data_IF_406791040819
#
_entry.id   IF_406791040819
#
_cell.length_a   1.000
_cell.length_b   1.000
_cell.length_c   1.000
_cell.angle_alpha   90.00
_cell.angle_beta   90.00
_cell.angle_gamma   90.00
#
_symmetry.space_group_name_H-M   'P 1'
#
loop_
_entity.id
_entity.type
_entity.pdbx_description
1 polymer ?
#
# COMPACT_ATOMS: atom_id res chain seq x y z
N UNK A 1 -29.16 -7.99 8.86
CA UNK A 1 -29.38 -10.11 9.21
C UNK A 1 -29.66 -10.72 10.73
N UNK A 2 -28.78 -9.22 11.34
CA UNK A 2 -28.92 -9.99 13.02
C UNK A 2 -30.49 -9.72 13.20
N UNK A 3 -30.97 -8.86 13.49
CA UNK A 3 -32.00 -8.48 14.42
C UNK A 3 -33.28 -8.17 13.54
N UNK A 4 -33.26 -8.53 12.34
CA UNK A 4 -34.42 -8.51 11.18
C UNK A 4 -35.19 -7.45 11.02
N UNK A 5 -36.46 -7.48 11.44
CA UNK A 5 -37.58 -6.04 12.10
C UNK A 5 -37.48 -5.89 13.43
N UNK A 6 -36.62 -6.10 13.96
CA UNK A 6 -36.91 -5.68 15.85
C UNK A 6 -36.64 -3.98 15.60
N UNK A 7 -36.02 -3.47 14.86
CA UNK A 7 -35.77 -1.86 15.19
C UNK A 7 -36.23 -1.11 13.93
N UNK A 8 -36.98 -0.27 14.54
CA UNK A 8 -36.98 0.70 12.86
C UNK A 8 -35.98 1.73 12.50
N UNK A 9 -35.24 2.32 13.17
CA UNK A 9 -33.86 3.05 12.75
C UNK A 9 -32.75 2.50 13.27
N UNK A 10 -31.56 2.63 12.37
CA UNK A 10 -30.10 1.46 12.81
C UNK A 10 -29.01 2.68 12.96
N UNK A 11 -28.84 2.99 13.92
CA UNK A 11 -27.38 4.24 14.20
C UNK A 11 -26.72 3.24 12.66
N UNK A 12 -25.93 4.08 12.24
CA UNK A 12 -24.53 3.82 11.22
C UNK A 12 -22.99 4.17 11.60
N UNK A 13 -22.69 4.27 10.60
CA UNK A 13 -21.11 4.53 10.65
C UNK A 13 -21.10 5.84 11.15
N UNK A 14 -22.00 6.98 11.36
CA UNK A 14 -21.45 8.65 11.58
C UNK A 14 -22.00 8.88 13.07
N UNK A 15 -22.69 7.67 13.65
CA UNK A 15 -22.71 7.29 15.13
C UNK A 15 -21.96 6.52 15.77
N UNK A 16 -21.13 5.41 14.87
CA UNK A 16 -20.29 4.69 15.28
C UNK A 16 -18.67 5.16 15.34
N UNK A 17 -17.71 5.95 14.34
CA UNK A 17 -16.93 6.00 14.51
C UNK A 17 -16.61 7.70 15.18
N UNK A 18 -17.47 8.51 15.73
CA UNK A 18 -17.46 9.53 16.63
C UNK A 18 -17.14 8.31 18.47
N UNK A 19 -18.25 7.99 18.32
CA UNK A 19 -18.75 7.12 20.08
C UNK A 19 -17.65 5.76 20.15
N UNK A 20 -17.34 5.79 19.24
CA UNK A 20 -16.26 4.50 19.16
C UNK A 20 -14.68 5.08 19.19
N UNK A 21 -14.48 6.24 18.62
CA UNK A 21 -13.30 6.82 18.81
C UNK A 21 -13.39 7.36 19.76
N UNK A 22 -13.72 8.03 21.00
CA UNK A 22 -14.25 8.78 21.58
C UNK A 22 -13.99 7.51 22.92
N UNK A 23 -14.64 6.87 23.04
CA UNK A 23 -14.75 5.74 24.03
C UNK A 23 -13.06 5.12 24.49
N UNK A 24 -12.83 4.63 22.94
CA UNK A 24 -11.10 4.56 23.36
C UNK A 24 -10.19 5.27 23.27
N UNK A 25 -10.63 6.55 24.14
CA UNK A 25 -9.39 7.31 23.59
C UNK A 25 -8.73 7.62 22.22
N UNK A 26 -9.47 7.71 21.25
CA UNK A 26 -8.96 8.26 19.85
C UNK A 26 -8.89 9.82 19.77
N UNK A 27 -7.77 10.36 19.68
CA UNK A 27 -8.07 11.69 19.57
C UNK A 27 -7.72 12.68 17.52
N UNK A 28 -7.43 11.55 16.92
CA UNK A 28 -7.71 11.68 15.47
C UNK A 28 -8.28 10.47 15.06
N UNK A 29 -9.20 10.86 14.32
CA UNK A 29 -10.41 10.24 13.55
C UNK A 29 -10.36 10.44 12.47
N UNK A 30 -9.91 9.06 11.55
CA UNK A 30 -9.16 9.23 10.37
C UNK A 30 -10.08 8.36 9.20
N UNK A 31 -10.85 9.37 8.21
CA UNK A 31 -11.78 8.84 6.90
C UNK A 31 -11.36 9.07 5.79
N UNK A 32 -12.17 8.42 4.94
CA UNK A 32 -11.88 8.86 3.71
C UNK A 32 -12.74 10.29 3.03
N UNK A 33 -12.86 11.08 2.42
CA UNK A 33 -12.64 12.54 1.69
C UNK A 33 -14.67 12.50 1.52
N UNK A 34 -14.92 11.31 1.43
CA UNK A 34 -16.53 10.77 1.30
C UNK A 34 -17.37 11.54 2.64
N UNK A 35 -16.50 11.60 3.66
CA UNK A 35 -17.44 12.20 4.78
C UNK A 35 -16.78 12.82 5.61
N UNK A 36 -16.35 13.76 4.57
CA UNK A 36 -16.25 15.47 4.70
C UNK A 36 -17.54 16.56 5.10
N UNK A 37 -18.40 16.00 4.43
CA UNK A 37 -20.08 16.55 4.64
C UNK A 37 -20.56 16.14 5.65
N UNK A 38 -20.08 15.10 6.30
CA UNK A 38 -20.78 14.48 7.89
C UNK A 38 -20.16 14.88 9.19
N UNK A 39 -18.96 16.21 8.62
CA UNK A 39 -18.24 15.99 9.96
C UNK A 39 -18.84 16.91 10.83
N UNK A 40 -20.14 18.00 10.11
CA UNK A 40 -20.93 18.47 11.13
C UNK A 40 -21.81 17.87 12.67
N UNK A 41 -22.54 16.61 11.56
CA UNK A 41 -22.80 15.59 12.57
C UNK A 41 -21.87 14.64 12.97
N UNK A 42 -21.29 14.85 13.15
CA UNK A 42 -19.93 13.92 13.92
C UNK A 42 -19.80 14.76 14.90
N UNK A 43 -19.30 16.13 14.56
CA UNK A 43 -18.91 17.30 16.14
C UNK A 43 -20.39 17.37 16.73
N UNK A 44 -21.81 17.67 16.54
CA UNK A 44 -22.93 17.40 17.13
C UNK A 44 -23.02 16.25 17.83
N UNK A 45 -22.89 15.34 17.41
CA UNK A 45 -23.06 14.13 18.10
C UNK A 45 -22.48 13.53 19.35
N UNK A 46 -21.14 14.71 19.41
CA UNK A 46 -20.09 14.18 20.52
C UNK A 46 -20.58 15.86 21.52
N UNK A 47 -20.77 16.86 20.99
CA UNK A 47 -21.52 18.24 21.33
C UNK A 47 -22.70 17.62 22.49
N UNK A 48 -23.27 16.90 22.09
CA UNK A 48 -24.59 16.47 22.61
C UNK A 48 -25.00 15.24 23.42
N UNK A 49 -23.61 14.42 23.66
CA UNK A 49 -23.45 13.77 24.44
C UNK A 49 -22.47 13.62 25.22
N UNK A 50 -22.84 13.01 26.78
CA UNK A 50 -21.85 13.19 27.58
C UNK A 50 -20.07 12.26 27.49
N UNK A 51 -19.48 12.50 26.59
CA UNK A 51 -18.16 11.42 26.27
C UNK A 51 -16.82 11.97 26.61
N UNK A 52 -16.47 11.02 27.27
CA UNK A 52 -14.44 11.33 27.45
C UNK A 52 -13.60 12.43 26.69
N UNK A 53 -12.65 13.34 27.48
CA UNK A 53 -12.74 14.17 27.38
C UNK A 53 -10.84 13.75 27.11
N UNK A 54 -10.15 14.31 26.36
CA UNK A 54 -10.72 15.13 25.27
C UNK A 54 -11.20 14.67 24.03
N UNK A 55 -12.25 15.08 22.99
CA UNK A 55 -13.20 14.87 22.23
C UNK A 55 -11.93 14.32 21.27
N UNK A 56 -12.63 13.30 20.41
CA UNK A 56 -11.62 12.97 19.09
C UNK A 56 -12.14 14.03 17.83
N UNK A 57 -11.43 13.99 16.81
CA UNK A 57 -11.56 15.30 16.23
C UNK A 57 -11.27 14.37 14.91
N UNK A 58 -12.19 14.62 13.90
CA UNK A 58 -12.35 14.03 12.38
C UNK A 58 -11.42 14.27 11.42
N UNK A 59 -10.55 13.76 10.66
CA UNK A 59 -9.95 14.03 9.76
C UNK A 59 -9.81 13.55 8.54
N UNK A 60 -10.15 13.92 7.43
CA UNK A 60 -10.39 13.56 5.77
C UNK A 60 -9.47 13.58 4.91
N UNK A 61 -9.34 12.44 4.30
CA UNK A 61 -8.37 12.46 3.10
C UNK A 61 -8.73 11.84 2.29
N UNK A 62 -7.83 11.97 0.85
CA UNK A 62 -8.15 11.51 -0.62
C UNK A 62 -7.66 10.16 -0.55
N UNK A 63 -8.80 9.16 -1.67
CA UNK A 63 -7.72 8.34 -1.93
C UNK A 63 -6.83 7.85 -2.76
N UNK A 64 -5.99 7.22 -2.19
CA UNK A 64 -4.73 6.71 -3.41
C UNK A 64 -5.37 6.31 -3.85
N UNK A 65 -4.92 7.03 -5.69
CA UNK A 65 -5.49 6.39 -7.05
C UNK A 65 -4.12 5.86 -7.69
N UNK A 66 -3.79 5.17 -7.88
CA UNK A 66 -2.73 4.27 -8.14
C UNK A 66 -2.73 3.95 -9.64
N UNK A 67 -2.12 4.25 -10.36
CA UNK A 67 -2.19 4.25 -12.18
C UNK A 67 -1.98 2.93 -12.40
N UNK A 68 -2.51 1.97 -13.29
CA UNK A 68 -2.53 0.90 -13.78
C UNK A 68 -2.63 0.09 -12.61
N UNK A 69 -3.40 0.02 -11.39
CA UNK A 69 -3.78 -0.24 -10.15
C UNK A 69 -5.26 -0.66 -10.02
N UNK A 70 -5.56 -2.15 -9.92
CA UNK A 70 -6.65 -2.25 -9.14
C UNK A 70 -7.01 -2.63 -7.96
N UNK A 71 -7.59 -1.54 -6.73
CA UNK A 71 -7.64 -1.38 -5.44
C UNK A 71 -9.14 -2.03 -5.11
N UNK A 72 -10.17 -2.26 -6.34
CA UNK A 72 -11.36 -2.45 -5.88
C UNK A 72 -11.76 -3.58 -5.45
N UNK A 73 -11.76 -3.84 -3.94
CA UNK A 73 -12.04 -4.84 -3.13
C UNK A 73 -12.65 -6.19 -4.23
N UNK A 74 -14.37 -5.66 -4.22
CA UNK A 74 -15.05 -6.38 -5.61
C UNK A 74 -14.56 -7.10 -6.36
N UNK A 75 -13.50 -6.27 -7.06
CA UNK A 75 -12.62 -6.82 -8.84
C UNK A 75 -11.57 -7.73 -8.17
N UNK A 76 -10.58 -7.45 -7.24
CA UNK A 76 -9.95 -8.45 -6.50
C UNK A 76 -10.16 -9.49 -6.09
N UNK A 77 -11.49 -9.45 -5.44
CA UNK A 77 -12.39 -11.07 -5.41
C UNK A 77 -12.33 -11.59 -6.39
N UNK A 78 -13.08 -11.30 -7.42
CA UNK A 78 -13.08 -12.00 -8.91
C UNK A 78 -12.07 -12.35 -9.16
N UNK A 79 -10.75 -12.28 -9.06
CA UNK A 79 -9.39 -12.57 -9.54
C UNK A 79 -9.35 -14.22 -8.54
N UNK A 80 -9.43 -13.87 -7.73
CA UNK A 80 -8.93 -14.81 -6.33
C UNK A 80 -10.01 -16.17 -6.68
N UNK A 81 -11.89 -15.73 -6.68
CA UNK A 81 -12.65 -16.60 -6.95
C UNK A 81 -12.91 -17.06 -8.68
N UNK A 82 -12.32 -16.66 -9.45
CA UNK A 82 -11.91 -17.01 -10.85
C UNK A 82 -10.97 -18.02 -11.04
N UNK A 83 -9.88 -18.19 -9.75
CA UNK A 83 -9.00 -18.79 -10.26
C UNK A 83 -7.72 -17.82 -10.82
N UNK A 84 -7.85 -16.83 -11.16
CA UNK A 84 -6.68 -16.48 -11.85
C UNK A 84 -5.44 -15.96 -10.91
N UNK A 85 -5.68 -15.76 -9.25
CA UNK A 85 -4.34 -15.85 -8.70
C UNK A 85 -4.82 -16.73 -8.13
N UNK A 86 -3.55 -16.98 -6.95
CA UNK A 86 -3.77 -18.37 -5.78
C UNK A 86 -4.17 -17.88 -4.76
N UNK A 87 -4.43 -16.36 -4.63
CA UNK A 87 -4.95 -15.67 -3.40
C UNK A 87 -5.04 -14.35 -3.25
N UNK A 88 -5.16 -13.50 -2.15
CA UNK A 88 -4.63 -13.06 -1.61
C UNK A 88 -3.35 -12.40 -1.30
N UNK A 89 -2.83 -13.55 -1.19
CA UNK A 89 -0.94 -12.88 -0.86
C UNK A 89 -0.57 -13.45 -2.41
N UNK A 90 -1.02 -13.59 -3.28
CA UNK A 90 -0.85 -13.39 -4.41
C UNK A 90 0.48 -12.73 -5.02
N UNK A 91 1.48 -12.70 -5.37
CA UNK A 91 2.64 -11.69 -5.04
C UNK A 91 2.23 -10.54 -6.62
N UNK A 92 1.10 -11.06 -7.71
CA UNK A 92 0.43 -10.15 -8.47
C UNK A 92 -0.65 -9.70 -7.89
N UNK A 93 -0.81 -9.61 -6.71
CA UNK A 93 -2.21 -8.81 -5.99
C UNK A 93 -1.24 -7.39 -5.52
N UNK A 94 -2.29 -6.23 -5.56
CA UNK A 94 -2.10 -4.93 -5.17
C UNK A 94 -2.09 -5.01 -3.26
N UNK A 95 -2.63 -6.19 -2.48
CA UNK A 95 -2.76 -6.31 -1.17
C UNK A 95 -1.27 -6.63 -0.54
N UNK A 96 -0.98 -5.78 0.60
CA UNK A 96 -0.17 -5.64 1.52
C UNK A 96 0.45 -7.25 1.38
N UNK A 97 -0.34 -8.47 1.57
CA UNK A 97 0.38 -9.27 1.90
C UNK A 97 1.04 -9.80 0.54
N UNK A 98 0.57 -9.57 -0.46
CA UNK A 98 1.07 -9.58 -2.03
C UNK A 98 2.49 -9.13 -2.32
N UNK A 99 1.97 -7.49 -1.98
CA UNK A 99 3.21 -6.86 -1.61
C UNK A 99 4.52 -7.38 -0.80
N UNK A 100 4.19 -7.95 0.43
CA UNK A 100 5.09 -8.36 1.11
C UNK A 100 5.90 -9.74 0.59
N UNK A 101 5.45 -10.63 -0.22
CA UNK A 101 5.29 -11.79 -0.36
C UNK A 101 5.97 -11.51 -1.72
N UNK A 102 5.81 -10.79 -2.32
CA UNK A 102 6.63 -9.78 -3.78
C UNK A 102 8.33 -9.59 -3.73
N UNK A 103 8.74 -9.07 -2.28
CA UNK A 103 9.90 -8.59 -1.39
C UNK A 103 9.51 -7.25 -1.10
N UNK A 104 8.53 -6.72 -1.35
CA UNK A 104 8.36 -4.95 -0.86
C UNK A 104 8.87 -4.95 0.27
N UNK A 105 9.02 -4.36 1.15
CA UNK A 105 9.76 -4.12 2.47
C UNK A 105 8.54 -2.66 3.19
N UNK A 106 8.07 -2.83 4.04
CA UNK A 106 7.42 -1.62 4.94
C UNK A 106 7.73 -0.40 4.94
N UNK A 107 9.34 -0.07 5.13
CA UNK A 107 10.24 0.75 4.91
C UNK A 107 9.77 1.61 3.59
N UNK A 108 9.66 0.77 2.01
CA UNK A 108 9.40 1.44 0.71
C UNK A 108 7.74 2.05 0.61
N UNK A 109 7.18 1.39 1.46
CA UNK A 109 5.40 1.51 1.37
C UNK A 109 5.36 2.76 2.42
N UNK A 110 6.18 2.89 3.43
CA UNK A 110 6.17 4.50 3.75
C UNK A 110 6.72 5.72 3.75
N UNK A 111 7.82 5.06 2.86
CA UNK A 111 8.72 6.58 2.21
C UNK A 111 7.68 6.81 0.99
N UNK A 112 7.15 5.57 0.32
CA UNK A 112 5.85 6.20 -0.79
C UNK A 112 5.31 7.12 -0.42
N UNK A 113 4.34 6.68 0.92
CA UNK A 113 3.44 7.48 1.25
C UNK A 113 3.72 9.06 2.10
N UNK A 114 5.15 9.11 2.35
CA UNK A 114 5.86 10.50 2.69
C UNK A 114 5.75 10.61 1.39
N UNK A 115 6.40 10.76 0.38
CA UNK A 115 6.61 10.93 -0.85
C UNK A 115 5.07 11.76 -1.56
N UNK A 116 4.17 10.73 -1.31
CA UNK A 116 2.74 11.49 -1.75
C UNK A 116 1.82 12.14 -0.78
N UNK A 117 2.24 12.57 0.18
CA UNK A 117 1.73 13.25 1.45
C UNK A 117 -0.19 12.73 1.58
N UNK A 118 -0.22 13.68 2.27
CA UNK A 118 -1.94 13.84 2.77
C UNK A 118 -2.83 14.89 2.13
N UNK A 119 -3.40 14.53 1.32
CA UNK A 119 -4.25 15.67 0.66
C UNK A 119 -5.66 15.65 0.36
N UNK A 120 -6.42 16.67 0.81
CA UNK A 120 -8.01 16.18 0.33
C UNK A 120 -8.48 16.58 -1.34
N UNK A 121 -7.58 16.42 -2.12
CA UNK A 121 -7.71 16.79 -3.57
C UNK A 121 -7.20 15.16 -4.13
N UNK A 122 -8.55 14.33 -4.64
CA UNK A 122 -8.39 13.21 -5.61
C UNK A 122 -6.99 13.45 -6.86
N UNK A 123 -6.04 12.79 -6.74
CA UNK A 123 -4.89 12.57 -7.60
C UNK A 123 -4.61 11.44 -7.87
N UNK A 124 -4.49 10.97 -9.12
CA UNK A 124 -3.73 9.91 -9.56
C UNK A 124 -2.04 10.04 -9.10
N UNK A 125 -1.80 8.40 -8.75
CA UNK A 125 -0.33 8.49 -8.22
C UNK A 125 0.47 7.82 -9.59
N UNK A 126 1.28 7.72 -10.33
CA UNK A 126 1.84 7.23 -11.14
C UNK A 126 2.61 6.10 -10.40
N UNK A 127 2.56 4.90 -11.03
CA UNK A 127 2.93 3.83 -10.37
C UNK A 127 4.88 3.38 -10.04
N UNK A 128 5.07 4.43 -11.21
CA UNK A 128 6.81 4.19 -11.38
C UNK A 128 7.24 5.51 -9.81
N UNK A 129 6.36 5.98 -9.26
CA UNK A 129 6.69 6.46 -7.81
C UNK A 129 7.09 5.89 -6.57
N UNK A 130 5.68 4.72 -7.00
CA UNK A 130 5.86 3.43 -5.99
C UNK A 130 7.12 2.77 -6.33
N UNK A 131 7.77 2.69 -7.60
CA UNK A 131 8.68 1.44 -7.83
C UNK A 131 10.28 2.32 -7.54
N UNK A 132 9.80 3.64 -7.81
CA UNK A 132 11.35 4.31 -7.31
C UNK A 132 11.36 4.17 -5.78
N UNK A 133 9.88 4.62 -5.00
CA UNK A 133 10.76 4.46 -3.58
C UNK A 133 10.93 2.67 -3.29
N UNK A 134 10.45 2.01 -3.97
CA UNK A 134 10.80 0.40 -3.88
C UNK A 134 12.60 -0.18 -4.00
N UNK A 135 12.76 0.46 -5.49
CA UNK A 135 14.35 0.43 -5.51
C UNK A 135 15.22 1.18 -4.58
N UNK A 136 14.82 2.30 -4.69
CA UNK A 136 15.77 3.46 -3.44
C UNK A 136 15.81 2.84 -2.14
N UNK A 137 14.50 1.80 -1.34
CA UNK A 137 15.09 1.16 -0.47
C UNK A 137 15.78 0.26 -0.55
N UNK A 138 15.62 -0.67 -1.76
CA UNK A 138 16.19 -2.29 -2.18
C UNK A 138 17.55 -2.07 -2.08
N UNK A 139 18.16 -1.19 -2.73
CA UNK A 139 19.52 -0.54 -3.32
C UNK A 139 20.62 -0.72 -2.71
N UNK A 140 20.76 -0.27 -1.35
CA UNK A 140 21.50 -0.05 -0.37
C UNK A 140 21.56 -1.73 0.42
N UNK A 141 21.21 -2.69 0.47
CA UNK A 141 21.05 -3.82 1.47
C UNK A 141 20.72 -4.93 0.55
N UNK A 142 19.36 -4.95 -0.53
CA UNK A 142 19.25 -6.47 -1.48
C UNK A 142 20.05 -6.75 -2.24
N UNK A 143 20.21 -8.53 -1.71
CA UNK A 143 21.30 -8.69 -2.60
C UNK A 143 21.15 -8.83 -4.31
N UNK A 144 21.72 -9.11 -4.67
CA UNK A 144 21.79 -8.97 -6.58
C UNK A 144 22.00 -10.33 -7.14
N UNK A 145 21.74 -10.56 -7.75
CA UNK A 145 21.90 -12.38 -8.70
C UNK A 145 21.59 -12.11 -9.74
N UNK A 146 22.56 -12.02 -10.84
CA UNK A 146 22.73 -12.49 -12.23
C UNK A 146 21.58 -13.70 -12.61
N UNK A 147 20.88 -13.36 -13.37
CA UNK A 147 19.65 -14.24 -13.92
C UNK A 147 19.64 -14.24 -15.39
N UNK A 148 19.93 -15.05 -16.34
CA UNK A 148 19.67 -15.05 -17.87
C UNK A 148 18.39 -16.02 -18.08
N UNK A 149 17.22 -15.99 -18.10
CA UNK A 149 16.12 -16.41 -18.50
C UNK A 149 16.18 -16.84 -19.80
N UNK A 150 15.85 -18.34 -20.75
CA UNK A 150 16.05 -17.92 -22.05
C UNK A 150 16.99 -17.46 -22.87
N UNK A 151 18.32 -18.33 -22.57
CA UNK A 151 19.55 -18.05 -22.77
C UNK A 151 20.06 -17.84 -24.24
N UNK A 152 20.60 -16.91 -25.08
CA UNK A 152 20.77 -17.05 -26.50
C UNK A 152 22.33 -17.72 -26.36
N UNK A 153 22.49 -18.72 -26.95
CA UNK A 153 24.45 -19.20 -27.20
C UNK A 153 25.04 -18.41 -28.23
N UNK A 154 25.92 -17.93 -27.57
CA UNK A 154 26.63 -16.77 -27.90
C UNK A 154 28.59 -17.43 -28.06
N UNK A 155 28.84 -17.71 -29.36
CA UNK A 155 30.12 -17.75 -30.11
C UNK A 155 30.96 -17.00 -30.45
N UNK A 156 32.01 -17.16 -29.64
CA UNK A 156 33.23 -16.13 -29.88
C UNK A 156 34.05 -16.84 -30.68
N UNK A 157 34.56 -16.48 -32.28
CA UNK A 157 34.98 -17.40 -32.85
C UNK A 157 36.59 -17.08 -32.67
N UNK A 158 36.70 -15.89 -32.57
CA UNK A 158 38.22 -15.19 -32.17
C UNK A 158 39.02 -15.51 -30.61
N UNK A 159 38.02 -15.98 -29.84
CA UNK A 159 38.55 -15.88 -28.25
C UNK A 159 39.94 -17.05 -28.58
N UNK A 160 40.59 -16.84 -28.15
CA UNK A 160 41.95 -17.71 -27.82
C UNK A 160 41.76 -19.31 -27.38
N UNK A 161 41.83 -20.37 -27.72
CA UNK A 161 41.90 -21.57 -27.70
C UNK A 161 42.28 -21.77 -26.25
N UNK A 162 41.31 -22.40 -24.92
CA UNK A 162 41.89 -22.32 -24.01
C UNK A 162 42.16 -21.53 -22.83
N UNK A 163 42.01 -19.94 -23.54
CA UNK A 163 41.49 -18.71 -23.10
C UNK A 163 41.08 -18.55 -21.75
N UNK A 164 40.86 -18.35 -20.63
CA UNK A 164 40.29 -17.97 -19.28
C UNK A 164 40.22 -16.32 -19.58
N UNK A 165 39.25 -15.25 -19.27
CA UNK A 165 39.49 -14.29 -18.53
C UNK A 165 38.21 -14.23 -17.61
N UNK A 166 38.99 -13.75 -16.51
CA UNK A 166 38.17 -13.26 -15.29
C UNK A 166 37.55 -11.97 -15.16
N UNK A 167 36.60 -11.46 -14.93
CA UNK A 167 35.43 -10.52 -15.02
C UNK A 167 35.45 -9.95 -13.60
N UNK A 168 35.30 -8.81 -13.16
CA UNK A 168 34.63 -8.33 -12.01
C UNK A 168 33.48 -7.82 -12.19
N UNK A 169 32.27 -8.01 -11.70
CA UNK A 169 31.18 -7.55 -12.07
C UNK A 169 30.65 -7.27 -9.91
N UNK A 170 30.62 -5.91 -9.64
CA UNK A 170 30.23 -5.74 -8.48
C UNK A 170 28.84 -6.45 -7.89
N UNK A 171 28.24 -6.67 -6.96
CA UNK A 171 27.00 -6.92 -6.34
C UNK A 171 26.58 -5.44 -6.41
N UNK A 172 27.02 -4.57 -5.60
CA UNK A 172 26.59 -3.13 -5.89
C UNK A 172 26.72 -1.99 -6.60
N UNK A 173 26.23 -0.92 -6.95
CA UNK A 173 26.38 0.69 -7.44
C UNK A 173 28.16 0.97 -6.86
N UNK A 174 28.65 1.34 -7.35
CA UNK A 174 29.52 1.58 -6.86
C UNK A 174 29.95 2.57 -5.60
N UNK A 175 28.70 3.35 -5.31
CA UNK A 175 28.37 4.12 -4.57
C UNK A 175 27.25 3.38 -3.41
N UNK A 176 27.65 2.11 -3.01
CA UNK A 176 26.30 1.56 -2.49
C UNK A 176 27.08 0.60 -1.80
N UNK A 177 27.07 0.29 -0.77
CA UNK A 177 27.09 -0.95 0.21
C UNK A 177 28.92 -0.92 0.36
N UNK A 178 29.43 0.12 0.48
CA UNK A 178 31.36 0.40 1.09
C UNK A 178 30.76 0.82 2.54
N UNK A 179 30.31 -0.12 3.10
CA UNK A 179 30.68 -0.06 4.65
C UNK A 179 30.97 -1.70 4.83
#
# INVERSE_FOLDING_TARGET
YRTSGDWCIYPLYDFTHCLSDSIEGITHSLCTLEFDNNRELYDWILDHLDVPQPQPRQYEFARLNLEYTIVSKRMLLRLVEEGHVNGWDDPRMPTLAGMRRRGIPAAALRAFCDMIGVAKTENRVDFAKLEYAIRDELNPYAPRVMCVLRPLKLVVDNFPEGGLEELEAPYFPKDVGKE
#
